data_IF_261947264156
#
_entry.id   IF_261947264156
#
_cell.length_a   1.000
_cell.length_b   1.000
_cell.length_c   1.000
_cell.angle_alpha   90.00
_cell.angle_beta   90.00
_cell.angle_gamma   90.00
#
_symmetry.space_group_name_H-M   'P 1'
#
loop_
_entity.id
_entity.type
_entity.pdbx_description
1 polymer ?
#
# COMPACT_ATOMS: atom_id res chain seq x y z
N UNK A 1 -10.79 14.63 -3.40
CA UNK A 1 -9.42 13.22 -3.75
C UNK A 1 -8.99 12.14 -4.57
N UNK A 2 -8.64 12.31 -5.70
CA UNK A 2 -8.41 11.66 -7.14
C UNK A 2 -6.99 10.33 -6.20
N UNK A 3 -7.02 9.21 -7.09
CA UNK A 3 -5.37 8.61 -6.78
C UNK A 3 -4.84 9.25 -6.62
N UNK A 4 -3.73 10.52 -7.30
CA UNK A 4 -2.71 11.10 -7.02
C UNK A 4 -2.55 11.23 -5.57
N UNK A 5 -3.26 12.14 -5.03
CA UNK A 5 -3.98 12.79 -4.07
C UNK A 5 -3.85 11.63 -2.68
N UNK A 6 -4.76 10.21 -3.18
CA UNK A 6 -4.42 9.20 -2.06
C UNK A 6 -3.17 8.15 -2.25
N UNK A 7 -2.54 8.22 -3.22
CA UNK A 7 -1.22 8.10 -2.95
C UNK A 7 0.25 8.79 -1.92
N UNK A 8 -0.27 10.17 -2.55
CA UNK A 8 0.86 10.86 -1.21
C UNK A 8 0.41 10.97 -0.48
N UNK A 9 -1.16 10.65 0.31
CA UNK A 9 -1.26 10.23 1.86
C UNK A 9 -0.83 9.12 2.09
N UNK A 10 -0.82 8.30 0.96
CA UNK A 10 -0.18 6.61 1.70
C UNK A 10 -1.60 6.19 2.59
N UNK A 11 -2.88 6.59 2.15
CA UNK A 11 -3.98 6.53 3.20
C UNK A 11 -4.70 4.69 2.83
N UNK A 12 -4.37 4.45 1.77
CA UNK A 12 -4.67 3.00 1.85
C UNK A 12 -3.72 2.36 2.04
N UNK A 13 -2.16 2.54 3.15
CA UNK A 13 -1.62 1.59 3.83
C UNK A 13 -2.26 1.46 4.89
N UNK A 14 -2.49 2.59 5.82
CA UNK A 14 -2.41 2.89 7.12
C UNK A 14 -4.32 2.92 7.42
N UNK A 15 -4.88 2.58 6.63
CA UNK A 15 -6.31 3.07 6.76
C UNK A 15 -6.75 1.24 7.22
N UNK A 16 -6.84 1.37 8.92
CA UNK A 16 -7.40 -0.26 9.85
C UNK A 16 -9.10 -0.69 9.44
N UNK A 17 -9.50 0.04 9.33
CA UNK A 17 -11.21 -0.14 9.43
C UNK A 17 -11.67 -0.72 7.57
N UNK A 18 -12.18 -2.10 7.69
CA UNK A 18 -12.13 -2.29 6.17
C UNK A 18 -13.52 -1.29 5.42
N UNK A 19 -14.77 -0.92 6.15
CA UNK A 19 -15.12 -0.10 5.61
C UNK A 19 -14.87 1.29 5.23
N UNK A 20 -14.38 1.61 5.41
CA UNK A 20 -13.88 3.33 5.58
C UNK A 20 -13.36 2.89 4.40
N UNK A 21 -11.93 2.23 4.26
CA UNK A 21 -11.45 1.80 2.95
C UNK A 21 -12.06 1.81 2.22
N UNK A 22 -13.14 1.06 1.64
CA UNK A 22 -14.01 0.35 1.05
C UNK A 22 -14.55 1.80 0.28
N UNK A 23 -15.42 2.17 1.19
CA UNK A 23 -15.76 4.06 1.01
C UNK A 23 -14.87 5.02 0.30
N UNK A 24 -13.56 4.93 0.85
CA UNK A 24 -12.47 6.30 0.28
C UNK A 24 -11.96 5.82 -0.71
N UNK A 25 -11.90 4.41 -1.29
CA UNK A 25 -11.66 4.10 -2.55
C UNK A 25 -12.60 3.87 -3.50
N UNK A 26 -14.11 4.01 -3.38
CA UNK A 26 -14.94 4.60 -4.24
C UNK A 26 -15.26 5.82 -4.56
N UNK A 27 -14.81 6.78 -3.38
CA UNK A 27 -14.72 8.08 -3.77
C UNK A 27 -13.62 8.38 -4.68
N UNK A 28 -12.26 7.86 -4.18
CA UNK A 28 -11.21 8.12 -5.51
C UNK A 28 -11.77 7.57 -6.97
N UNK A 29 -12.44 5.72 -7.19
CA UNK A 29 -13.06 5.65 -7.71
C UNK A 29 -14.07 6.90 -8.93
N UNK A 30 -15.23 7.34 -7.72
CA UNK A 30 -16.11 8.28 -8.47
C UNK A 30 -15.14 9.54 -8.55
N UNK A 31 -13.95 10.23 -8.19
CA UNK A 31 -12.93 11.59 -8.41
C UNK A 31 -12.52 11.30 -9.98
N UNK A 32 -11.73 9.87 -9.66
CA UNK A 32 -11.36 9.84 -11.22
C UNK A 32 -12.49 9.75 -12.48
N UNK A 33 -13.66 9.43 -12.24
CA UNK A 33 -14.58 9.23 -13.54
C UNK A 33 -14.85 11.22 -13.63
N UNK A 34 -14.85 11.67 -12.69
CA UNK A 34 -15.15 13.59 -12.99
C UNK A 34 -14.14 14.24 -13.49
N UNK A 35 -12.92 13.72 -13.71
CA UNK A 35 -11.65 14.63 -13.68
C UNK A 35 -11.27 15.68 -14.51
N UNK A 36 -12.05 14.92 -15.86
CA UNK A 36 -11.90 15.17 -16.81
C UNK A 36 -13.21 15.90 -17.69
N UNK A 37 -13.29 16.83 -17.94
CA UNK A 37 -15.07 17.09 -18.96
C UNK A 37 -15.43 16.04 -19.59
N UNK A 38 -15.06 15.49 -20.25
CA UNK A 38 -15.35 14.25 -20.67
C UNK A 38 -14.76 13.10 -19.54
N UNK A 39 -16.46 12.65 -19.24
CA UNK A 39 -16.10 11.74 -18.00
C UNK A 39 -16.02 10.13 -18.88
N UNK A 40 -14.68 9.53 -18.80
CA UNK A 40 -15.11 8.42 -19.54
C UNK A 40 -14.62 7.32 -18.53
N UNK A 41 -15.61 6.19 -18.73
CA UNK A 41 -15.58 4.84 -17.74
C UNK A 41 -14.07 4.18 -17.66
N UNK A 42 -13.49 4.20 -18.76
CA UNK A 42 -11.96 3.58 -18.82
C UNK A 42 -11.55 4.05 -17.26
N UNK A 43 -11.10 5.20 -17.09
CA UNK A 43 -10.54 6.02 -16.00
C UNK A 43 -11.23 5.51 -14.56
N UNK A 44 -12.12 5.06 -14.12
CA UNK A 44 -12.49 4.30 -13.04
C UNK A 44 -12.62 2.82 -13.18
N UNK A 45 -12.50 2.34 -14.01
CA UNK A 45 -12.96 0.88 -14.28
C UNK A 45 -12.31 -0.07 -13.61
N UNK A 46 -10.83 0.20 -13.07
CA UNK A 46 -9.83 -0.26 -12.17
C UNK A 46 -10.38 -0.48 -10.61
N UNK A 47 -11.30 0.92 -10.22
CA UNK A 47 -11.16 0.85 -9.01
C UNK A 47 -12.73 -0.10 -8.95
N UNK A 48 -13.61 0.80 -9.86
CA UNK A 48 -14.92 0.19 -9.45
C UNK A 48 -15.29 -1.59 -9.33
N UNK A 49 -13.89 -1.76 -10.50
CA UNK A 49 -13.66 -3.68 -10.44
C UNK A 49 -12.94 -4.20 -9.62
N UNK A 50 -12.53 -3.26 -8.84
CA UNK A 50 -11.19 -4.13 -7.91
C UNK A 50 -12.58 -3.81 -6.35
N UNK A 51 -13.34 -2.74 -6.09
CA UNK A 51 -14.46 -2.81 -5.72
C UNK A 51 -15.69 -3.75 -5.99
N UNK A 52 -15.81 -5.16 -6.48
CA UNK A 52 -16.86 -5.84 -7.27
C UNK A 52 -18.01 -5.11 -7.93
N UNK A 53 -17.89 -3.53 -8.13
CA UNK A 53 -19.09 -3.43 -8.00
C UNK A 53 -19.28 -3.06 -9.88
N UNK A 54 -19.39 -3.56 -10.58
CA UNK A 54 -19.52 -4.32 -11.88
C UNK A 54 -21.00 -3.15 -12.76
N UNK A 55 -21.71 -3.56 -11.86
CA UNK A 55 -23.55 -2.84 -11.76
C UNK A 55 -23.21 -1.07 -12.53
N UNK A 56 -22.14 -0.48 -11.79
CA UNK A 56 -21.96 0.60 -11.49
C UNK A 56 -21.43 1.05 -12.55
N UNK A 57 -20.39 0.11 -13.02
CA UNK A 57 -19.48 0.54 -14.21
C UNK A 57 -20.31 0.13 -15.52
N UNK A 58 -21.29 -0.75 -15.65
CA UNK A 58 -22.20 -0.98 -16.90
C UNK A 58 -23.02 0.41 -16.58
N UNK A 59 -23.81 1.03 -15.42
CA UNK A 59 -24.26 1.84 -15.98
C UNK A 59 -23.57 3.08 -16.30
N UNK A 60 -22.41 3.65 -15.67
CA UNK A 60 -21.31 4.47 -16.56
C UNK A 60 -20.97 4.61 -18.04
N UNK A 61 -20.91 2.77 -18.34
CA UNK A 61 -20.77 2.81 -19.58
C UNK A 61 -21.97 3.10 -20.73
N UNK A 62 -23.12 3.27 -19.84
CA UNK A 62 -24.58 3.39 -20.83
C UNK A 62 -24.53 4.87 -20.89
N UNK A 63 -24.13 5.47 -20.28
CA UNK A 63 -24.33 6.93 -20.49
C UNK A 63 -22.92 7.67 -21.92
N UNK A 64 -21.63 6.54 -21.60
CA UNK A 64 -20.63 7.15 -22.36
C UNK A 64 -20.84 6.99 -23.99
N UNK A 65 -22.03 7.46 -24.25
CA UNK A 65 -22.96 7.17 -26.03
C UNK A 65 -21.56 7.52 -27.09
N UNK A 66 -20.52 8.58 -26.79
CA UNK A 66 -18.91 9.02 -27.56
C UNK A 66 -18.28 8.10 -27.50
N UNK A 67 -18.54 6.95 -26.79
CA UNK A 67 -16.96 5.87 -26.31
C UNK A 67 -17.23 5.14 -27.67
N UNK A 68 -16.36 4.62 -28.28
CA UNK A 68 -16.74 3.84 -29.68
C UNK A 68 -16.60 1.99 -28.70
N UNK A 69 -15.74 2.25 -27.53
CA UNK A 69 -15.72 0.64 -27.30
C UNK A 69 -16.81 0.75 -25.86
N UNK A 70 -17.97 1.24 -26.41
CA UNK A 70 -18.95 1.42 -25.30
C UNK A 70 -20.19 0.02 -25.60
N UNK A 71 -20.62 -0.08 -27.03
CA UNK A 71 -20.97 -1.15 -27.28
C UNK A 71 -20.72 -2.51 -26.99
N UNK A 72 -19.62 -2.76 -26.98
CA UNK A 72 -18.56 -3.95 -26.92
C UNK A 72 -18.82 -4.09 -25.42
N UNK A 73 -18.22 -3.02 -24.85
CA UNK A 73 -17.59 -3.20 -23.33
C UNK A 73 -19.08 -3.75 -22.71
N UNK A 74 -20.02 -2.46 -22.82
CA UNK A 74 -21.73 -3.21 -22.51
C UNK A 74 -22.12 -4.62 -22.74
N UNK A 75 -21.93 -5.24 -23.99
CA UNK A 75 -22.55 -6.44 -24.15
C UNK A 75 -21.26 -7.04 -23.41
N UNK A 76 -19.94 -7.25 -23.20
CA UNK A 76 -18.68 -8.01 -22.37
C UNK A 76 -19.86 -7.84 -21.25
N UNK A 77 -20.38 -6.59 -19.96
CA UNK A 77 -20.29 -6.58 -18.50
C UNK A 77 -21.81 -6.97 -18.68
N UNK A 78 -22.54 -7.05 -19.40
CA UNK A 78 -24.04 -7.56 -19.33
C UNK A 78 -23.86 -9.19 -19.06
N UNK A 79 -22.41 -9.92 -19.36
CA UNK A 79 -22.88 -11.39 -18.96
C UNK A 79 -22.61 -11.42 -17.61
N UNK A 80 -22.58 -13.08 -16.88
CA UNK A 80 -22.36 -13.17 -15.94
C UNK A 80 -20.80 -13.59 -15.73
N UNK A 81 -20.00 -13.27 -14.96
CA UNK A 81 -18.87 -13.33 -14.45
C UNK A 81 -18.50 -14.49 -13.48
N UNK A 82 -19.61 -15.28 -12.87
CA UNK A 82 -19.26 -16.47 -12.43
C UNK A 82 -19.15 -17.70 -13.14
N UNK A 83 -20.02 -17.51 -14.51
CA UNK A 83 -19.49 -18.46 -15.52
C UNK A 83 -18.47 -18.47 -15.79
N UNK A 84 -17.31 -19.70 -15.91
CA UNK A 84 -15.79 -19.78 -16.30
C UNK A 84 -15.66 -19.14 -18.34
N UNK A 85 -16.98 -19.37 -18.34
CA UNK A 85 -16.74 -18.75 -20.10
C UNK A 85 -16.02 -17.65 -20.33
N UNK A 86 -17.39 -16.86 -19.25
CA UNK A 86 -17.01 -15.19 -19.26
C UNK A 86 -15.62 -14.68 -18.53
N UNK A 87 -15.30 -15.33 -17.67
CA UNK A 87 -14.12 -15.06 -17.12
C UNK A 87 -12.51 -15.18 -18.32
N UNK A 88 -12.90 -16.42 -18.68
CA UNK A 88 -11.84 -16.50 -19.98
C UNK A 88 -11.81 -15.80 -21.42
N UNK A 89 -12.70 -15.06 -21.36
CA UNK A 89 -13.15 -13.84 -22.55
C UNK A 89 -13.11 -12.92 -22.09
N UNK A 90 -12.94 -12.38 -20.80
CA UNK A 90 -12.29 -10.97 -19.69
C UNK A 90 -11.00 -11.17 -19.91
N UNK A 91 -10.15 -12.55 -19.45
CA UNK A 91 -9.06 -12.48 -19.67
C UNK A 91 -7.84 -12.60 -21.09
N UNK A 92 -8.94 -13.02 -21.89
CA UNK A 92 -8.86 -12.85 -22.96
C UNK A 92 -8.30 -11.35 -23.72
N UNK A 93 -9.82 -10.70 -22.89
CA UNK A 93 -9.43 -9.55 -23.29
C UNK A 93 -8.06 -8.26 -22.81
N UNK A 94 -7.61 -8.89 -21.11
CA UNK A 94 -7.21 -8.30 -20.59
C UNK A 94 -5.41 -8.30 -20.87
N UNK A 95 -5.14 -9.67 -21.99
CA UNK A 95 -4.10 -9.45 -22.38
C UNK A 95 -4.06 -9.02 -23.73
N UNK A 96 -4.91 -8.42 -24.59
CA UNK A 96 -5.35 -7.61 -25.53
C UNK A 96 -5.00 -6.33 -25.19
N UNK A 97 -5.76 -5.88 -24.39
CA UNK A 97 -5.38 -4.65 -23.59
C UNK A 97 -4.06 -4.35 -23.27
N UNK A 98 -3.44 -5.75 -22.46
CA UNK A 98 -1.77 -5.49 -22.12
C UNK A 98 -1.09 -5.31 -23.50
N UNK A 99 -1.21 -5.59 -24.48
CA UNK A 99 -0.41 -5.40 -25.64
C UNK A 99 -0.49 -4.20 -26.35
N UNK A 100 -1.21 -3.85 -26.30
CA UNK A 100 -2.37 -2.12 -26.39
C UNK A 100 -1.59 -1.43 -25.49
N UNK A 101 -1.17 -2.01 -24.39
CA UNK A 101 -0.17 -0.81 -23.36
C UNK A 101 -1.40 -0.13 -22.50
N UNK A 102 -2.25 -0.56 -22.45
CA UNK A 102 -3.37 -0.07 -21.44
C UNK A 102 -4.12 -0.41 -20.25
N UNK A 103 -2.70 -0.09 -19.74
CA UNK A 103 -2.49 -1.34 -18.36
C UNK A 103 -2.98 -1.17 -16.89
N UNK A 104 -3.65 -0.02 -16.49
CA UNK A 104 -4.93 0.14 -15.87
C UNK A 104 -6.24 -0.59 -16.73
N UNK A 105 -6.00 -0.54 -17.50
CA UNK A 105 -7.84 -0.86 -18.15
C UNK A 105 -7.43 -2.70 -18.03
N UNK A 106 -6.52 -3.22 -18.67
CA UNK A 106 -5.78 -4.71 -18.64
C UNK A 106 -5.72 -5.23 -16.95
N UNK A 107 -5.82 -4.22 -16.25
CA UNK A 107 -5.61 -4.53 -14.54
C UNK A 107 -7.25 -4.77 -14.32
N UNK A 108 -8.09 -3.84 -15.11
CA UNK A 108 -9.30 -4.03 -14.47
C UNK A 108 -10.19 -5.19 -14.77
N UNK A 109 -9.63 -5.69 -16.29
CA UNK A 109 -10.42 -6.92 -16.84
C UNK A 109 -9.57 -8.38 -16.08
N UNK A 110 -8.31 -8.05 -15.62
CA UNK A 110 -7.81 -9.15 -15.15
C UNK A 110 -8.45 -9.71 -13.53
N UNK A 111 -8.99 -8.22 -13.01
CA UNK A 111 -10.30 -7.96 -12.14
C UNK A 111 -11.32 -9.36 -11.76
N UNK A 112 -11.79 -8.52 -13.39
CA UNK A 112 -13.06 -9.06 -14.08
C UNK A 112 -12.84 -10.43 -14.46
N UNK A 113 -12.04 -11.15 -14.90
CA UNK A 113 -11.77 -12.65 -14.88
C UNK A 113 -11.23 -13.25 -13.52
N UNK A 114 -11.58 -12.77 -12.64
CA UNK A 114 -11.08 -13.50 -10.91
C UNK A 114 -9.26 -13.66 -11.21
N UNK A 115 -8.60 -12.67 -11.10
CA UNK A 115 -7.16 -12.84 -11.66
C UNK A 115 -6.50 -12.33 -10.90
N UNK A 116 -6.71 -11.61 -9.39
CA UNK A 116 -6.16 -10.66 -8.71
C UNK A 116 -4.79 -10.61 -8.85
N UNK A 117 -3.76 -11.89 -8.97
CA UNK A 117 -2.39 -11.64 -9.08
C UNK A 117 -2.13 -11.16 -10.16
N UNK A 118 -2.69 -11.42 -11.10
CA UNK A 118 -2.19 -10.60 -12.23
C UNK A 118 -2.45 -9.58 -12.29
N UNK A 119 -3.31 -9.12 -12.57
CA UNK A 119 -3.52 -7.29 -11.80
C UNK A 119 -3.03 -6.25 -11.12
N UNK A 120 -2.54 -7.28 -9.97
CA UNK A 120 -1.48 -6.74 -9.12
C UNK A 120 0.09 -6.88 -9.89
N UNK A 121 0.49 -8.08 -10.56
CA UNK A 121 1.85 -7.98 -11.17
C UNK A 121 1.41 -6.79 -12.34
N UNK A 122 0.70 -6.26 -13.47
CA UNK A 122 0.31 -5.69 -14.16
C UNK A 122 0.69 -4.04 -13.62
N UNK A 123 -0.12 -3.97 -12.36
CA UNK A 123 0.06 -2.61 -11.53
C UNK A 123 1.59 -2.32 -11.00
N UNK A 124 2.53 -3.65 -10.10
CA UNK A 124 4.06 -3.44 -10.08
C UNK A 124 4.58 -3.27 -11.30
N UNK A 125 4.92 -4.16 -12.33
CA UNK A 125 5.49 -3.69 -13.46
C UNK A 125 5.27 -2.93 -14.49
N UNK A 126 4.12 -2.69 -14.93
CA UNK A 126 4.05 -1.76 -16.28
C UNK A 126 3.70 -0.30 -15.92
N UNK A 127 2.54 -0.09 -14.61
CA UNK A 127 2.08 0.80 -13.66
C UNK A 127 3.37 1.56 -12.82
N UNK A 128 3.74 0.60 -12.46
CA UNK A 128 5.22 0.88 -11.92
C UNK A 128 4.39 1.75 -10.30
N UNK A 129 3.03 1.23 -9.49
CA UNK A 129 2.76 2.12 -9.00
C UNK A 129 2.33 0.94 -7.70
N UNK A 130 3.16 0.64 -6.52
CA UNK A 130 3.01 -0.33 -5.26
C UNK A 130 2.32 0.23 -4.10
N UNK A 131 1.97 1.29 -4.29
CA UNK A 131 0.79 1.67 -3.68
C UNK A 131 -0.60 1.43 -3.74
N UNK A 132 -0.84 1.41 -5.45
CA UNK A 132 -2.10 1.07 -6.29
C UNK A 132 -1.99 -0.56 -5.93
N UNK A 133 -1.06 -1.35 -6.41
CA UNK A 133 -0.96 -2.35 -6.20
C UNK A 133 -1.57 -2.95 -4.72
N UNK A 134 -0.87 -2.61 -3.50
CA UNK A 134 -1.09 -2.56 -2.02
C UNK A 134 -2.98 -2.37 -1.96
N UNK A 135 -3.67 -1.31 -2.54
CA UNK A 135 -4.40 -0.88 -2.37
C UNK A 135 -5.82 -1.62 -3.09
N UNK A 136 -5.47 -2.18 -4.16
CA UNK A 136 -5.91 -3.45 -5.50
C UNK A 136 -6.33 -4.59 -3.96
N UNK A 137 -5.08 -5.50 -4.17
CA UNK A 137 -4.98 -6.42 -3.11
C UNK A 137 -5.62 -6.51 -1.98
N UNK A 138 -5.64 -4.97 -0.76
CA UNK A 138 -6.52 -4.85 -0.15
C UNK A 138 -8.06 -5.02 -0.31
N UNK A 139 -8.26 -3.77 -1.21
CA UNK A 139 -9.87 -4.06 -1.66
C UNK A 139 -10.84 -4.91 -2.05
N UNK A 140 -10.17 -5.64 -2.99
CA UNK A 140 -10.46 -6.84 -4.35
C UNK A 140 -10.23 -8.33 -3.37
N UNK A 141 -9.77 -8.14 -2.91
CA UNK A 141 -8.60 -9.97 -1.86
C UNK A 141 -9.04 -10.06 -0.27
N UNK A 142 -8.75 -8.51 0.96
CA UNK A 142 -8.54 -8.58 1.68
C UNK A 142 -7.63 -8.66 2.48
N UNK A 143 -6.90 -8.33 3.69
CA UNK A 143 -5.84 -8.10 4.55
C UNK A 143 -5.45 -9.47 4.91
N UNK A 144 -6.21 -10.23 4.32
CA UNK A 144 -5.49 -11.69 4.79
C UNK A 144 -5.55 -12.66 3.71
N UNK A 145 -5.72 -12.09 2.73
CA UNK A 145 -5.94 -12.82 0.98
C UNK A 145 -4.27 -12.92 0.84
N UNK A 146 -4.34 -14.33 0.28
CA UNK A 146 -2.61 -14.90 0.18
C UNK A 146 -1.87 -14.15 -0.48
N UNK A 147 -2.80 -13.46 -1.99
CA UNK A 147 -2.23 -12.54 -2.62
C UNK A 147 -1.36 -11.17 -2.25
N UNK A 148 -2.18 -10.71 -1.09
CA UNK A 148 -1.38 -9.65 -0.48
C UNK A 148 -0.10 -9.86 0.60
N UNK A 149 -0.66 -11.48 1.21
CA UNK A 149 1.07 -11.75 2.33
C UNK A 149 2.10 -11.47 0.95
N UNK A 150 1.71 -12.30 -0.35
CA UNK A 150 3.19 -12.76 -0.98
C UNK A 150 3.14 -11.10 -1.61
N UNK A 151 2.38 -10.10 -1.97
CA UNK A 151 2.93 -8.95 -2.21
C UNK A 151 3.45 -8.04 -1.46
N UNK A 152 3.70 -8.41 0.21
CA UNK A 152 3.96 -8.08 0.97
C UNK A 152 5.60 -8.11 1.31
N UNK A 153 5.78 -9.82 1.26
CA UNK A 153 6.80 -10.76 1.80
C UNK A 153 7.62 -10.50 0.64
N UNK A 154 7.44 -10.03 -0.73
CA UNK A 154 8.64 -10.23 -1.74
C UNK A 154 9.16 -8.86 -2.49
N UNK A 155 7.85 -7.76 -2.28
CA UNK A 155 7.83 -6.53 -3.21
C UNK A 155 7.86 -5.21 -1.98
N UNK A 156 7.35 -5.98 -1.29
CA UNK A 156 6.66 -4.35 -0.51
C UNK A 156 8.29 -4.72 0.55
N UNK A 157 8.62 -5.81 1.40
CA UNK A 157 9.48 -5.64 2.38
C UNK A 157 10.90 -5.77 1.77
N UNK A 158 10.90 -6.11 0.00
CA UNK A 158 12.58 -5.73 -0.48
C UNK A 158 12.35 -4.56 -0.82
N UNK A 159 11.60 -3.67 -1.24
CA UNK A 159 11.31 -2.21 -1.10
C UNK A 159 11.80 -1.34 -0.14
N UNK A 160 11.35 -1.49 0.68
CA UNK A 160 11.28 -1.23 2.09
C UNK A 160 12.95 -1.41 3.09
N UNK A 161 13.84 -2.42 2.49
CA UNK A 161 14.94 -2.55 3.03
C UNK A 161 15.82 -1.75 1.50
N UNK A 162 15.44 -1.65 0.63
CA UNK A 162 16.47 -1.40 -0.40
C UNK A 162 16.67 0.52 -0.28
N UNK A 163 15.21 0.84 0.15
CA UNK A 163 14.96 2.23 0.85
C UNK A 163 15.09 3.11 2.00
N UNK A 164 15.70 1.79 2.62
CA UNK A 164 15.85 2.03 4.09
C UNK A 164 14.71 2.63 5.04
N UNK A 165 13.82 2.39 4.49
CA UNK A 165 11.90 2.70 4.57
C UNK A 165 11.68 2.17 5.90
N UNK A 166 11.98 2.36 7.04
CA UNK A 166 11.25 1.63 8.45
C UNK A 166 9.80 1.75 8.60
N UNK A 167 9.00 3.06 8.13
CA UNK A 167 7.80 3.30 8.59
C UNK A 167 7.02 2.02 7.25
N UNK A 168 7.05 2.05 6.00
CA UNK A 168 7.35 0.74 5.16
C UNK A 168 7.43 -0.66 5.51
N UNK A 169 8.83 -0.65 6.00
CA UNK A 169 8.61 -1.93 6.68
C UNK A 169 8.10 -2.40 8.00
N UNK A 170 8.46 -1.40 9.14
CA UNK A 170 6.93 -1.49 9.99
C UNK A 170 5.47 -2.31 10.00
N UNK A 171 5.35 -1.42 8.67
CA UNK A 171 3.65 -1.28 8.40
C UNK A 171 3.51 -2.67 8.04
N UNK A 172 4.57 -3.19 6.72
CA UNK A 172 4.21 -4.48 6.31
C UNK A 172 4.33 -5.90 7.26
N UNK A 173 5.26 -5.76 8.18
CA UNK A 173 5.63 -6.88 9.12
C UNK A 173 4.30 -7.02 10.22
N UNK A 174 3.50 -5.82 10.71
CA UNK A 174 2.43 -5.66 11.24
C UNK A 174 1.37 -6.44 10.52
N UNK A 175 1.08 -5.55 9.19
CA UNK A 175 -0.06 -6.27 8.23
C UNK A 175 0.42 -7.90 7.74
N UNK A 176 1.60 -8.34 8.06
CA UNK A 176 1.62 -10.04 8.35
C UNK A 176 1.80 -10.94 9.02
N UNK A 177 1.13 -9.90 10.56
CA UNK A 177 1.36 -10.55 12.01
C UNK A 177 2.81 -10.93 12.62
N UNK A 178 4.08 -10.03 12.33
CA UNK A 178 5.42 -10.37 12.67
C UNK A 178 5.42 -9.39 13.54
N UNK A 179 4.84 -8.80 14.12
CA UNK A 179 4.84 -8.02 15.40
C UNK A 179 5.96 -7.70 16.02
N UNK A 180 6.48 -8.52 16.61
CA UNK A 180 7.97 -8.48 16.87
C UNK A 180 9.45 -8.18 16.29
N UNK A 181 9.15 -8.30 14.79
CA UNK A 181 9.59 -7.85 13.61
C UNK A 181 9.21 -6.50 13.40
N UNK A 182 7.69 -6.30 13.51
CA UNK A 182 6.91 -4.79 13.01
C UNK A 182 7.93 -3.67 13.99
N UNK A 183 8.09 -3.87 15.09
CA UNK A 183 8.65 -3.10 16.32
C UNK A 183 10.21 -3.23 16.19
N UNK A 184 11.05 -3.82 15.71
CA UNK A 184 12.67 -4.04 15.68
C UNK A 184 12.56 -3.31 14.03
N UNK A 185 11.72 -3.19 13.52
CA UNK A 185 12.23 -2.48 11.83
C UNK A 185 12.17 -0.55 11.97
N UNK A 186 11.58 -0.41 13.31
CA UNK A 186 11.61 0.88 13.25
C UNK A 186 12.98 1.57 14.12
N UNK A 187 13.88 0.31 14.79
CA UNK A 187 15.21 1.10 15.39
C UNK A 187 15.96 0.64 14.52
N UNK A 188 15.96 -0.98 14.40
CA UNK A 188 17.37 -2.13 13.37
C UNK A 188 17.28 -1.27 12.03
N UNK A 189 18.37 -1.32 11.67
CA UNK A 189 18.15 -1.21 10.06
C UNK A 189 17.17 -2.32 9.18
N UNK A 190 16.64 -1.95 8.22
CA UNK A 190 15.41 -2.76 7.97
C UNK A 190 16.19 -4.33 7.14
N UNK A 191 17.46 -4.11 6.39
CA UNK A 191 18.43 -4.76 6.16
C UNK A 191 18.81 -5.58 6.39
N UNK A 192 19.03 -6.29 7.66
CA UNK A 192 19.75 -6.74 8.89
C UNK A 192 18.47 -7.53 9.43
N UNK A 193 17.20 -7.36 9.12
CA UNK A 193 16.12 -7.90 9.41
C UNK A 193 15.41 -8.83 8.24
N UNK A 194 15.80 -9.13 7.09
CA UNK A 194 15.34 -9.21 5.97
C UNK A 194 16.60 -10.33 5.74
N UNK A 195 17.84 -10.33 5.85
CA UNK A 195 19.20 -11.45 5.10
C UNK A 195 19.22 -10.80 3.84
N UNK A 196 19.16 -9.37 3.61
CA UNK A 196 18.76 -9.41 2.17
C UNK A 196 20.39 -8.66 1.60
N UNK A 197 21.12 -8.93 0.97
CA UNK A 197 22.58 -8.83 0.78
C UNK A 197 23.13 -7.26 0.11
N UNK A 198 22.09 -6.50 0.40
CA UNK A 198 21.96 -5.21 -0.73
C UNK A 198 22.22 -4.05 0.69
N UNK A 199 23.46 -3.53 0.27
CA UNK A 199 23.76 -2.06 1.06
C UNK A 199 23.20 -1.34 0.71
N UNK A 200 21.87 -0.77 1.32
CA UNK A 200 20.85 0.23 0.62
C UNK A 200 22.01 1.73 0.31
N UNK A 201 21.38 2.16 -1.24
CA UNK A 201 21.93 3.68 -1.68
C UNK A 201 21.75 4.39 -0.58
N UNK A 202 22.08 4.64 0.63
CA UNK A 202 20.61 5.32 1.93
C UNK A 202 21.01 6.96 1.55
N UNK A 203 21.79 7.57 0.84
CA UNK A 203 22.53 8.90 0.50
C UNK A 203 21.32 9.66 0.40
N UNK A 204 20.18 9.49 -0.64
CA UNK A 204 19.45 10.29 -1.21
C UNK A 204 17.40 10.12 -0.53
N UNK A 205 17.35 8.88 0.66
CA UNK A 205 16.75 8.66 1.38
C UNK A 205 16.83 8.59 2.74
N UNK A 206 17.62 9.26 3.45
CA UNK A 206 17.74 9.55 4.58
C UNK A 206 16.65 9.99 5.49
N UNK A 207 15.59 10.67 5.21
CA UNK A 207 15.07 11.26 5.94
C UNK A 207 13.48 10.25 6.29
N UNK A 208 13.56 8.78 5.50
CA UNK A 208 13.14 8.02 5.31
C UNK A 208 13.45 7.31 6.82
N UNK A 209 14.80 6.92 6.67
CA UNK A 209 15.33 6.17 8.06
C UNK A 209 15.46 7.01 9.03
N UNK A 210 15.78 8.52 9.35
CA UNK A 210 15.62 9.27 10.30
C UNK A 210 14.72 10.21 10.39
N UNK A 211 13.26 9.91 10.43
CA UNK A 211 12.58 10.52 11.15
C UNK A 211 11.99 10.25 12.32
N UNK A 212 12.30 11.56 13.27
CA UNK A 212 12.15 11.52 14.53
C UNK A 212 10.53 11.14 15.09
N UNK A 213 9.82 11.16 13.76
CA UNK A 213 8.51 10.62 14.34
C UNK A 213 8.40 9.26 14.51
N UNK A 214 9.20 8.44 14.24
CA UNK A 214 8.96 7.00 14.16
C UNK A 214 9.79 6.54 15.81
N UNK A 215 10.02 7.52 16.95
CA UNK A 215 10.35 7.13 17.85
C UNK A 215 9.24 7.46 18.79
N UNK A 216 8.19 7.53 18.04
CA UNK A 216 6.84 8.23 18.82
C UNK A 216 5.96 6.74 18.62
N UNK A 217 6.18 6.12 16.79
CA UNK A 217 5.49 5.57 16.73
C UNK A 217 6.22 4.32 17.50
N UNK A 218 7.33 3.92 17.53
CA UNK A 218 7.98 3.00 18.72
C UNK A 218 7.60 2.73 19.83
N UNK A 219 7.31 4.15 20.59
CA UNK A 219 6.99 4.13 22.12
C UNK A 219 5.46 3.20 22.21
N UNK A 220 4.61 3.88 20.87
CA UNK A 220 3.35 3.46 21.16
C UNK A 220 2.97 1.99 20.81
N UNK A 221 4.11 1.66 19.96
CA UNK A 221 3.88 -0.29 19.54
C UNK A 221 4.70 -1.11 20.46
N UNK A 222 5.40 -0.38 21.41
CA UNK A 222 6.21 -1.42 21.93
C UNK A 222 5.81 -2.28 23.06
N UNK A 223 4.81 -1.47 23.75
CA UNK A 223 4.06 -2.08 24.99
C UNK A 223 2.21 -2.58 24.09
N UNK A 224 2.12 -2.44 23.26
CA UNK A 224 0.84 -2.55 22.88
C UNK A 224 0.45 -4.20 22.26
N UNK A 225 1.31 -5.07 22.52
CA UNK A 225 0.65 -6.16 22.44
C UNK A 225 2.32 -7.12 23.00
N UNK A 226 2.16 -8.54 23.39
CA UNK A 226 2.85 -9.58 23.93
C UNK A 226 4.28 -10.09 22.96
N UNK A 227 3.57 -9.11 21.23
CA UNK A 227 4.35 -10.11 20.76
C UNK A 227 5.74 -8.74 20.08
N UNK A 228 5.39 -7.40 20.49
CA UNK A 228 5.56 -6.41 20.20
C UNK A 228 6.57 -6.35 21.35
N UNK A 229 6.18 -6.63 22.75
CA UNK A 229 6.96 -6.46 23.97
C UNK A 229 8.53 -7.42 23.44
N UNK A 230 8.22 -8.61 22.96
CA UNK A 230 8.74 -9.26 22.78
C UNK A 230 9.95 -9.20 21.52
N UNK A 231 9.41 -8.30 20.83
CA UNK A 231 10.38 -8.11 19.83
C UNK A 231 11.49 -6.57 20.59
N UNK A 232 10.39 -5.91 21.27
CA UNK A 232 11.29 -4.89 21.91
C UNK A 232 12.78 -5.37 22.74
N UNK A 233 12.43 -6.65 23.65
CA UNK A 233 13.07 -7.27 24.66
C UNK A 233 14.39 -8.06 23.25
N UNK A 234 14.17 -8.02 22.27
CA UNK A 234 15.43 -8.29 21.38
C UNK A 234 16.27 -7.45 20.64
N UNK A 235 15.86 -5.76 21.05
CA UNK A 235 16.65 -4.96 20.48
C UNK A 235 17.67 -4.74 21.71
N UNK A 236 18.51 -4.42 21.33
CA UNK A 236 19.91 -4.37 22.19
C UNK A 236 19.69 -3.16 22.64
N UNK A 237 19.67 -2.66 23.88
CA UNK A 237 19.34 -1.47 24.45
C UNK A 237 20.20 -0.41 24.50
N UNK A 238 21.74 -0.25 24.28
CA UNK A 238 22.53 0.41 23.39
C UNK A 238 22.08 0.82 21.93
N UNK A 239 21.48 0.22 21.25
CA UNK A 239 21.10 0.53 20.01
C UNK A 239 19.87 1.62 19.80
N UNK A 240 18.88 1.11 20.97
CA UNK A 240 17.90 1.52 21.04
C UNK A 240 18.35 3.18 21.95
N UNK A 241 18.95 3.17 23.02
CA UNK A 241 19.70 4.50 23.02
C UNK A 241 20.06 5.40 22.20
N UNK A 242 21.05 4.86 21.07
CA UNK A 242 21.39 5.34 20.08
C UNK A 242 20.59 6.00 19.09
N UNK A 243 19.06 5.08 18.92
CA UNK A 243 17.91 5.65 18.11
C UNK A 243 17.33 7.18 18.92
N UNK A 244 16.81 7.04 20.44
CA UNK A 244 16.60 7.58 20.89
C UNK A 244 17.35 9.25 21.01
N UNK A 245 18.41 8.78 21.28
CA UNK A 245 19.53 10.11 21.32
C UNK A 245 19.36 10.80 19.75
N UNK A 246 19.61 9.87 18.76
CA UNK A 246 19.40 10.74 17.46
C UNK A 246 18.21 10.84 17.27
N UNK A 247 16.84 10.87 17.33
CA UNK A 247 15.77 11.05 17.25
C UNK A 247 15.63 12.58 18.09
N UNK A 248 16.27 12.62 19.00
CA UNK A 248 16.11 13.95 20.15
C UNK A 248 16.80 15.31 19.53
N UNK A 249 18.13 14.35 19.13
CA UNK A 249 19.26 15.80 18.46
C UNK A 249 18.46 16.28 16.57
N UNK A 250 17.99 15.05 16.69
CA UNK A 250 16.95 15.70 15.09
C UNK A 250 15.58 16.90 15.75
N UNK A 251 15.02 16.94 16.39
CA UNK A 251 14.43 17.28 17.16
C UNK A 251 15.34 18.82 17.39
N UNK A 252 16.21 19.21 18.17
CA UNK A 252 16.74 19.74 18.35
C UNK A 252 17.40 20.46 17.11
N UNK A 253 17.64 20.14 15.81
CA UNK A 253 18.12 20.26 14.71
C UNK A 253 16.81 21.02 13.65
N UNK A 254 15.44 20.66 14.17
CA UNK A 254 14.36 20.96 13.85
C UNK A 254 13.55 22.32 14.61
N UNK A 255 15.21 22.94 15.73
CA UNK A 255 14.38 23.82 16.49
C UNK A 255 13.27 23.38 17.83
N UNK A 256 12.94 22.27 17.76
CA UNK A 256 12.06 21.60 18.46
C UNK A 256 12.60 20.85 20.06
N UNK A 257 13.47 21.83 20.51
CA UNK A 257 14.31 21.47 21.65
C UNK A 257 13.54 20.81 22.73
N UNK A 258 12.34 21.66 23.38
CA UNK A 258 11.52 20.69 23.89
C UNK A 258 11.24 19.46 23.80
N UNK A 259 10.71 19.04 22.29
CA UNK A 259 10.25 17.49 22.58
C UNK A 259 11.71 17.18 22.41
N UNK A 260 12.42 16.96 22.25
CA UNK A 260 14.14 16.41 21.85
C UNK A 260 14.43 16.45 23.65
N UNK A 261 14.12 17.45 24.33
CA UNK A 261 14.47 16.96 25.93
C UNK A 261 13.32 16.09 26.69
N UNK A 262 12.01 16.42 26.23
CA UNK A 262 11.11 15.54 27.26
C UNK A 262 11.24 14.11 26.16
N UNK A 263 11.31 13.88 25.04
CA UNK A 263 12.06 12.71 24.99
C UNK A 263 13.13 11.76 25.70
N UNK A 264 14.19 12.76 25.93
CA UNK A 264 15.16 12.48 26.90
C UNK A 264 14.71 12.04 28.48
N UNK A 265 14.07 12.88 28.94
CA UNK A 265 13.94 12.95 30.14
C UNK A 265 12.87 11.90 30.37
N UNK A 266 11.85 11.78 29.30
CA UNK A 266 10.93 10.71 29.56
C UNK A 266 10.98 9.11 28.87
N UNK A 267 12.36 8.57 28.23
CA UNK A 267 13.42 7.53 28.21
C UNK A 267 14.14 7.45 29.46
N UNK A 268 14.54 8.26 29.49
CA UNK A 268 16.01 7.98 30.99
C UNK A 268 14.95 6.99 32.22
N UNK A 269 13.84 7.76 32.14
CA UNK A 269 12.92 6.94 33.40
C UNK A 269 12.50 5.79 33.10
N UNK A 270 12.80 5.11 31.86
CA UNK A 270 12.61 3.75 31.87
C UNK A 270 13.91 3.11 31.83
N UNK A 271 14.91 3.09 31.82
CA UNK A 271 16.33 2.44 31.71
C UNK A 271 16.59 2.62 33.67
N UNK A 272 15.87 3.23 34.60
CA UNK A 272 16.24 3.06 36.16
C UNK A 272 15.47 2.00 36.33
#
# INVERSE_FOLDING_TARGET
>A
MRWADARESGMFMWLVDRNALLAQFENVARNEYTKSDIKNPVNCSLYYLALKKKTVLQGLWRIASWNPEQAATQRLLANDFDDPKWRTVALKNAYALLSKRRFEYAAAFFLLADHLQDAINVCLNQVKDLQLAIAIARVHGGDHSPVLRKLLEEEVLAVAAKEGNRWLASWAFWMLNRKDMAVRALVSPVYTLLETPCAPDLTAKLFLAEDPALVVLYSQLRQKTLQTLRGAFKVNPRVEWDFVLDSAKLYDRMGCDLLGLDLGMSWYAVFE
#
